data_IF_818864748099
#
_entry.id   IF_818864748099
#
_cell.length_a   1.000
_cell.length_b   1.000
_cell.length_c   1.000
_cell.angle_alpha   90.00
_cell.angle_beta   90.00
_cell.angle_gamma   90.00
#
_symmetry.space_group_name_H-M   'P 1'
#
loop_
_entity.id
_entity.type
_entity.pdbx_description
1 polymer ?
#
# COMPACT_ATOMS: atom_id res chain seq x y z
N UNK A 1 -41.77 -12.35 -8.05
CA UNK A 1 -41.88 -13.32 -7.51
C UNK A 1 -40.63 -13.65 -5.84
N UNK A 2 -41.02 -13.03 -4.86
CA UNK A 2 -40.34 -13.02 -3.74
C UNK A 2 -39.86 -14.75 -3.38
N UNK A 3 -38.36 -14.69 -3.66
CA UNK A 3 -37.51 -15.73 -3.32
C UNK A 3 -37.27 -15.65 -1.52
N UNK A 4 -38.10 -17.07 -1.00
CA UNK A 4 -37.55 -16.88 0.47
C UNK A 4 -36.23 -17.21 1.21
N UNK A 5 -35.97 -16.09 1.17
CA UNK A 5 -34.37 -16.13 1.65
C UNK A 5 -34.23 -16.78 3.08
N UNK A 6 -35.28 -17.66 4.01
CA UNK A 6 -35.14 -18.24 5.24
C UNK A 6 -34.02 -19.18 4.38
N UNK A 7 -34.68 -19.53 3.02
CA UNK A 7 -33.87 -21.25 2.73
C UNK A 7 -32.37 -20.98 2.43
N UNK A 8 -31.56 -20.10 2.11
CA UNK A 8 -30.82 -19.44 2.05
C UNK A 8 -29.80 -19.59 3.00
N UNK A 9 -30.11 -18.98 4.02
CA UNK A 9 -29.37 -18.63 5.77
C UNK A 9 -29.62 -19.93 6.27
N UNK A 10 -30.66 -21.38 5.51
CA UNK A 10 -30.35 -22.70 6.55
C UNK A 10 -29.40 -23.29 6.01
N UNK A 11 -29.34 -23.30 4.44
CA UNK A 11 -28.60 -24.00 3.47
C UNK A 11 -26.93 -23.36 3.99
N UNK A 12 -26.70 -22.43 4.18
CA UNK A 12 -25.45 -21.71 4.81
C UNK A 12 -25.30 -21.68 6.34
N UNK A 13 -26.28 -22.27 7.45
CA UNK A 13 -25.69 -22.75 8.01
C UNK A 13 -25.53 -24.10 8.27
N UNK A 14 -26.45 -24.96 7.48
CA UNK A 14 -26.08 -26.15 7.60
C UNK A 14 -24.66 -26.42 6.85
N UNK A 15 -24.69 -26.01 5.65
CA UNK A 15 -23.01 -26.02 5.25
C UNK A 15 -21.84 -26.04 6.27
N UNK A 16 -22.16 -24.91 7.53
CA UNK A 16 -21.47 -24.45 8.43
C UNK A 16 -21.26 -25.45 9.26
N UNK A 17 -22.48 -26.28 9.54
CA UNK A 17 -22.00 -27.13 10.84
C UNK A 17 -21.40 -28.71 10.54
N UNK A 18 -21.47 -28.85 9.03
CA UNK A 18 -20.63 -29.87 8.27
C UNK A 18 -18.78 -29.41 8.64
N UNK A 19 -18.57 -28.12 8.58
CA UNK A 19 -17.13 -28.01 8.61
C UNK A 19 -16.43 -28.00 10.24
N UNK A 20 -17.06 -28.47 11.26
CA UNK A 20 -16.54 -28.90 12.45
C UNK A 20 -16.18 -30.52 12.38
N UNK A 21 -16.37 -30.92 10.61
CA UNK A 21 -15.16 -32.69 10.80
C UNK A 21 -14.53 -32.58 9.60
N UNK A 22 -13.78 -31.02 8.98
CA UNK A 22 -12.69 -30.99 8.11
C UNK A 22 -11.76 -30.68 8.76
N UNK A 23 -10.51 -31.18 8.53
CA UNK A 23 -9.44 -30.14 8.66
C UNK A 23 -9.35 -29.02 7.80
N UNK A 24 -8.42 -28.15 8.61
CA UNK A 24 -8.41 -26.89 8.09
C UNK A 24 -7.45 -26.72 6.45
N UNK A 25 -7.21 -27.79 6.18
CA UNK A 25 -6.63 -27.65 4.93
C UNK A 25 -7.82 -27.81 3.60
N UNK A 26 -8.91 -29.19 4.03
CA UNK A 26 -9.50 -29.67 3.25
C UNK A 26 -10.80 -28.55 3.06
N UNK A 27 -11.17 -27.45 4.34
CA UNK A 27 -11.69 -26.51 4.31
C UNK A 27 -11.16 -25.63 3.40
N UNK A 28 -10.27 -25.23 3.48
CA UNK A 28 -9.24 -23.96 2.79
C UNK A 28 -9.35 -24.69 0.97
N UNK A 29 -9.22 -25.99 0.85
CA UNK A 29 -9.02 -26.46 -0.39
C UNK A 29 -10.81 -26.48 -1.16
N UNK A 30 -11.74 -26.65 -0.64
CA UNK A 30 -13.12 -26.74 -1.17
C UNK A 30 -13.64 -24.70 -1.35
N UNK A 31 -12.79 -24.05 -0.65
CA UNK A 31 -13.10 -22.67 -0.47
C UNK A 31 -12.50 -22.30 -1.71
N UNK A 32 -11.11 -22.75 -1.98
CA UNK A 32 -10.39 -22.06 -3.16
C UNK A 32 -11.40 -22.48 -4.53
N UNK A 33 -11.37 -23.90 -4.59
CA UNK A 33 -11.94 -24.21 -6.27
C UNK A 33 -13.82 -23.57 -6.29
N UNK A 34 -14.21 -23.18 -5.24
CA UNK A 34 -15.61 -22.08 -5.17
C UNK A 34 -15.05 -20.68 -5.52
N UNK A 35 -14.00 -20.39 -4.37
CA UNK A 35 -12.96 -19.47 -5.50
C UNK A 35 -12.68 -19.27 -6.71
N UNK A 36 -12.12 -20.01 -7.46
CA UNK A 36 -11.98 -20.30 -8.92
C UNK A 36 -12.87 -20.47 -9.44
N UNK A 37 -14.02 -20.98 -9.23
CA UNK A 37 -14.81 -20.74 -9.61
C UNK A 37 -15.76 -19.88 -10.29
N UNK A 38 -15.44 -18.71 -8.98
CA UNK A 38 -16.30 -17.93 -9.56
C UNK A 38 -17.34 -16.95 -8.57
N UNK A 39 -17.45 -18.39 -7.80
CA UNK A 39 -18.58 -18.47 -6.96
C UNK A 39 -18.59 -17.77 -5.60
N UNK A 40 -17.91 -16.81 -5.05
CA UNK A 40 -17.38 -16.80 -3.67
C UNK A 40 -17.31 -15.52 -3.86
N UNK A 41 -16.19 -15.29 -5.15
CA UNK A 41 -16.05 -13.35 -5.06
C UNK A 41 -17.16 -12.70 -5.87
N UNK A 42 -17.87 -11.54 -4.51
CA UNK A 42 -18.52 -10.11 -5.51
C UNK A 42 -18.31 -9.97 -6.59
N UNK A 43 -19.15 -9.40 -7.65
CA UNK A 43 -19.09 -9.13 -8.67
C UNK A 43 -18.79 -7.67 -8.46
N UNK A 44 -17.86 -6.62 -9.24
CA UNK A 44 -17.60 -5.32 -9.00
C UNK A 44 -19.58 -4.47 -9.26
N UNK A 45 -20.07 -5.23 -10.51
CA UNK A 45 -21.57 -4.88 -10.50
C UNK A 45 -22.04 -4.52 -9.66
N UNK A 46 -22.49 -5.78 -8.74
CA UNK A 46 -22.58 -5.76 -7.31
C UNK A 46 -22.52 -5.12 -6.67
N UNK A 47 -20.91 -4.71 -6.27
CA UNK A 47 -20.88 -3.58 -5.49
C UNK A 47 -21.10 -1.93 -5.72
N UNK A 48 -21.34 -1.63 -6.99
CA UNK A 48 -21.49 -0.62 -7.43
C UNK A 48 -23.13 0.09 -7.43
N UNK A 49 -24.04 -1.14 -7.22
CA UNK A 49 -25.63 -1.25 -7.18
C UNK A 49 -25.68 -1.49 -5.76
N UNK A 50 -24.92 -1.92 -4.61
CA UNK A 50 -25.27 -1.91 -3.27
C UNK A 50 -25.45 -0.55 -2.72
N UNK A 51 -26.89 -0.70 -1.71
CA UNK A 51 -27.17 0.75 -1.45
C UNK A 51 -26.15 1.35 -0.46
N UNK A 52 -26.09 2.68 0.03
CA UNK A 52 -25.14 3.24 1.02
C UNK A 52 -24.88 2.78 2.57
N UNK A 53 -25.93 1.63 2.62
CA UNK A 53 -25.76 0.99 4.03
C UNK A 53 -25.82 -0.63 3.89
N UNK A 54 -25.36 -0.92 2.78
CA UNK A 54 -24.80 -2.04 2.33
C UNK A 54 -23.42 -2.27 1.39
N UNK A 55 -23.20 -0.84 1.27
CA UNK A 55 -21.86 -1.10 0.90
C UNK A 55 -20.70 -1.64 1.51
N UNK A 56 -20.46 -0.58 2.92
CA UNK A 56 -19.75 -1.12 3.68
C UNK A 56 -19.60 -2.75 3.28
N UNK A 57 -20.16 -3.49 3.41
CA UNK A 57 -20.22 -5.31 3.85
C UNK A 57 -19.76 -5.79 2.62
N UNK A 58 -20.92 -5.04 1.19
CA UNK A 58 -20.05 -5.34 0.00
C UNK A 58 -18.61 -5.18 -0.23
N UNK A 59 -18.24 -4.18 -0.12
CA UNK A 59 -16.92 -3.62 -0.01
C UNK A 59 -15.96 -4.74 0.86
N UNK A 60 -16.51 -5.31 2.08
CA UNK A 60 -15.38 -5.75 2.71
C UNK A 60 -16.01 -7.53 2.27
N UNK A 61 -16.62 -7.58 1.38
CA UNK A 61 -16.58 -9.20 0.96
C UNK A 61 -15.68 -9.02 -0.21
N UNK A 62 -15.76 -7.97 -1.16
CA UNK A 62 -14.69 -7.80 -2.44
C UNK A 62 -13.38 -8.05 -2.05
N UNK A 63 -12.77 -7.32 -1.14
CA UNK A 63 -11.07 -7.54 -0.30
C UNK A 63 -11.55 -8.52 0.39
N UNK A 64 -11.98 -8.96 0.62
CA UNK A 64 -12.01 -10.39 1.99
C UNK A 64 -11.45 -11.89 0.46
N UNK A 65 -12.32 -11.64 -0.59
CA UNK A 65 -12.64 -12.45 -1.53
C UNK A 65 -12.37 -11.99 -3.06
N UNK A 66 -11.77 -11.20 -3.51
CA UNK A 66 -11.39 -10.86 -4.13
C UNK A 66 -11.43 -11.80 -5.82
N UNK A 67 -11.73 -11.36 -6.77
CA UNK A 67 -11.96 -12.06 -8.02
C UNK A 67 -10.50 -12.97 -8.44
N UNK A 68 -10.55 -14.00 -8.68
CA UNK A 68 -9.39 -15.11 -8.87
C UNK A 68 -8.71 -14.57 -10.59
N UNK A 69 -7.36 -13.92 -9.97
CA UNK A 69 -6.77 -13.40 -11.41
C UNK A 69 -7.22 -14.29 -12.65
N UNK A 70 -7.26 -13.63 -14.16
CA UNK A 70 -7.55 -14.48 -15.41
C UNK A 70 -6.43 -15.22 -15.09
N UNK A 71 -6.82 -16.82 -15.48
CA UNK A 71 -5.22 -17.80 -15.83
C UNK A 71 -4.45 -18.18 -14.72
N UNK A 72 -5.19 -17.63 -13.39
CA UNK A 72 -4.10 -18.26 -12.30
C UNK A 72 -4.51 -19.91 -12.04
N UNK A 73 -3.21 -20.69 -11.96
CA UNK A 73 -3.60 -22.25 -11.72
C UNK A 73 -3.16 -22.40 -10.30
N UNK A 74 -3.59 -23.12 -9.88
CA UNK A 74 -3.43 -23.95 -7.83
C UNK A 74 -3.51 -25.04 -8.74
N UNK A 75 -1.79 -25.29 -7.42
CA UNK A 75 -2.05 -26.85 -7.23
C UNK A 75 -2.67 -26.96 -5.50
N UNK A 76 -3.60 -27.78 -5.60
CA UNK A 76 -4.47 -27.86 -4.61
C UNK A 76 -4.43 -29.28 -3.53
N UNK A 77 -3.38 -30.23 -4.62
CA UNK A 77 -2.85 -31.18 -3.94
C UNK A 77 -1.43 -30.89 -3.21
N UNK A 78 -0.78 -29.88 -2.92
CA UNK A 78 0.26 -29.67 -1.93
C UNK A 78 0.21 -28.30 -0.95
N UNK A 79 -1.12 -28.28 -0.33
CA UNK A 79 -1.13 -27.45 0.66
C UNK A 79 0.13 -27.17 1.76
N UNK A 80 -0.13 -26.48 2.47
CA UNK A 80 0.81 -26.02 3.74
C UNK A 80 0.73 -25.25 4.49
N UNK A 81 0.07 -26.04 6.07
CA UNK A 81 -0.82 -25.19 6.71
C UNK A 81 0.67 -24.80 7.90
N UNK A 82 0.67 -23.45 8.21
CA UNK A 82 1.43 -22.27 8.89
C UNK A 82 0.40 -21.03 9.68
N UNK A 83 0.32 -21.46 10.85
CA UNK A 83 0.15 -20.44 11.94
C UNK A 83 -1.13 -19.93 11.22
N UNK A 84 -2.59 -20.81 11.00
CA UNK A 84 -3.74 -20.16 10.62
C UNK A 84 -4.13 -20.13 9.23
N UNK A 85 -3.22 -20.06 8.22
CA UNK A 85 -3.31 -20.17 6.90
C UNK A 85 -2.72 -21.04 5.90
N UNK A 86 -3.74 -21.80 5.58
CA UNK A 86 -3.05 -22.73 4.29
C UNK A 86 -3.11 -22.38 3.26
N UNK A 87 -1.62 -22.47 2.83
CA UNK A 87 -0.65 -21.82 1.65
C UNK A 87 -1.20 -22.93 -0.06
N UNK A 88 -1.14 -22.64 -0.56
CA UNK A 88 -1.53 -23.36 -1.81
C UNK A 88 -0.60 -22.72 -2.99
N UNK A 89 0.71 -23.62 -3.68
CA UNK A 89 1.38 -23.44 -4.90
C UNK A 89 0.80 -22.62 -5.66
N UNK A 90 0.55 -21.96 -6.50
CA UNK A 90 -0.41 -21.28 -7.56
C UNK A 90 0.73 -20.52 -9.05
N UNK A 91 0.58 -20.55 -9.96
CA UNK A 91 1.17 -19.92 -10.88
C UNK A 91 -0.20 -19.38 -11.68
N UNK A 92 0.39 -17.72 -12.19
CA UNK A 92 -0.20 -16.50 -13.01
C UNK A 92 0.48 -16.22 -13.88
N UNK A 93 0.45 -17.17 -15.42
CA UNK A 93 1.15 -17.46 -16.45
C UNK A 93 2.69 -18.19 -16.08
N UNK A 94 3.87 -17.32 -16.16
CA UNK A 94 5.11 -17.76 -15.94
C UNK A 94 5.50 -17.27 -14.55
N UNK A 95 4.54 -16.95 -13.95
CA UNK A 95 4.88 -15.87 -12.58
C UNK A 95 4.65 -16.99 -11.45
N UNK A 96 5.63 -17.37 -10.98
CA UNK A 96 5.47 -18.64 -9.06
C UNK A 96 4.52 -17.50 -8.22
N UNK A 97 4.04 -18.03 -7.34
CA UNK A 97 2.93 -17.69 -6.62
C UNK A 97 2.34 -18.60 -5.31
N UNK A 98 1.66 -18.13 -4.99
CA UNK A 98 0.65 -18.85 -3.30
C UNK A 98 -0.42 -18.42 -3.67
N UNK A 99 -1.36 -19.11 -3.38
CA UNK A 99 -2.74 -18.57 -2.98
C UNK A 99 -2.74 -19.04 -1.57
N UNK A 100 -3.14 -17.96 -0.88
CA UNK A 100 -3.00 -17.90 0.99
C UNK A 100 -4.55 -17.53 1.39
N UNK A 101 -4.96 -19.21 1.97
CA UNK A 101 -6.14 -19.01 2.60
C UNK A 101 -6.26 -18.52 3.89
N UNK A 102 -6.48 -17.31 4.66
CA UNK A 102 -6.84 -17.31 6.17
C UNK A 102 -7.77 -17.79 6.80
N UNK A 103 -7.34 -18.50 7.64
CA UNK A 103 -8.85 -19.30 8.83
C UNK A 103 -8.73 -19.12 10.11
N UNK A 104 -9.91 -18.32 10.79
CA UNK A 104 -10.27 -17.67 12.02
C UNK A 104 -11.44 -18.88 12.00
N UNK A 105 -10.86 -19.61 13.59
CA UNK A 105 -12.13 -20.36 14.10
C UNK A 105 -13.00 -21.42 13.18
N UNK A 106 -11.56 -21.99 12.29
CA UNK A 106 -12.18 -23.01 11.11
C UNK A 106 -13.36 -22.43 10.18
N UNK A 107 -13.17 -21.27 10.10
CA UNK A 107 -13.95 -20.22 9.12
C UNK A 107 -12.90 -19.81 7.77
N UNK A 108 -12.92 -19.66 6.45
CA UNK A 108 -12.20 -18.72 5.68
C UNK A 108 -12.30 -17.33 6.05
N UNK A 109 -11.08 -16.60 6.44
CA UNK A 109 -11.71 -14.93 6.88
C UNK A 109 -11.29 -14.11 5.08
N UNK A 110 -10.36 -14.84 4.63
CA UNK A 110 -9.69 -14.17 3.71
C UNK A 110 -9.23 -15.07 2.99
N UNK A 111 -8.93 -14.86 1.17
CA UNK A 111 -8.28 -15.17 0.60
C UNK A 111 -7.44 -14.75 0.12
N UNK A 112 -5.90 -14.43 -0.83
CA UNK A 112 -5.08 -13.60 -0.95
C UNK A 112 -4.06 -14.64 -2.22
N UNK A 113 -3.95 -13.94 -4.25
CA UNK A 113 -2.87 -14.50 -4.46
C UNK A 113 -1.55 -13.78 -4.27
N UNK A 114 -0.63 -14.27 -3.67
CA UNK A 114 0.54 -13.79 -3.16
C UNK A 114 1.42 -13.82 -4.50
N UNK A 115 1.81 -13.03 -5.20
CA UNK A 115 3.24 -13.14 -6.14
C UNK A 115 4.50 -13.46 -5.37
N UNK A 116 5.23 -14.31 -6.29
CA UNK A 116 7.09 -14.57 -5.52
C UNK A 116 7.14 -13.61 -6.17
N UNK A 117 8.39 -12.76 -5.40
CA UNK A 117 9.47 -11.77 -6.31
C UNK A 117 9.25 -10.56 -6.29
N UNK A 118 7.63 -9.64 -5.93
CA UNK A 118 7.88 -8.68 -5.75
C UNK A 118 8.51 -7.84 -4.90
N UNK A 119 8.98 -8.08 -3.88
CA UNK A 119 10.53 -7.80 -3.38
C UNK A 119 11.71 -8.14 -4.00
N UNK A 120 12.63 -7.66 -4.44
CA UNK A 120 13.72 -8.54 -4.33
C UNK A 120 14.37 -9.02 -3.08
N UNK A 121 15.45 -10.12 -3.42
CA UNK A 121 15.89 -10.90 -2.06
C UNK A 121 17.07 -9.82 -1.22
N UNK A 122 17.85 -8.55 -2.10
CA UNK A 122 18.18 -7.80 -1.40
C UNK A 122 16.81 -6.80 -0.34
N UNK A 123 16.14 -6.71 -0.76
CA UNK A 123 15.10 -5.41 -0.14
C UNK A 123 14.50 -6.67 1.11
N UNK A 124 14.34 -7.58 1.02
CA UNK A 124 14.02 -8.67 2.13
C UNK A 124 15.11 -9.41 3.18
N UNK A 125 16.42 -8.81 3.03
CA UNK A 125 17.66 -9.39 3.94
C UNK A 125 18.22 -8.22 4.54
N UNK A 126 18.42 -8.63 5.83
CA UNK A 126 19.50 -7.94 6.67
C UNK A 126 20.50 -7.01 5.82
N UNK A 127 21.35 -7.76 5.05
CA UNK A 127 22.27 -6.90 4.61
C UNK A 127 21.86 -5.88 3.73
N UNK A 128 20.61 -5.81 2.97
CA UNK A 128 20.28 -5.17 2.19
C UNK A 128 19.96 -3.66 3.54
N UNK A 129 18.92 -3.65 4.37
CA UNK A 129 18.75 -3.03 6.05
C UNK A 129 20.24 -2.46 6.39
N UNK A 130 20.83 -3.07 6.14
CA UNK A 130 22.02 -2.75 7.12
C UNK A 130 22.57 -1.60 6.16
N UNK A 131 22.97 -1.76 4.55
CA UNK A 131 23.75 -1.27 3.82
C UNK A 131 22.56 0.11 3.81
N UNK A 132 21.22 0.12 3.94
CA UNK A 132 20.85 1.47 3.79
C UNK A 132 20.58 2.35 4.76
N UNK A 133 21.01 1.74 5.66
CA UNK A 133 21.08 2.20 7.32
C UNK A 133 22.53 3.10 7.00
N UNK A 134 23.65 2.46 6.67
CA UNK A 134 25.16 2.66 6.63
C UNK A 134 24.78 3.90 5.24
N UNK A 135 24.32 3.60 4.32
CA UNK A 135 24.05 4.64 3.35
C UNK A 135 23.45 5.88 4.02
N UNK A 136 22.42 5.53 4.60
CA UNK A 136 21.67 6.63 5.11
C UNK A 136 22.48 7.52 5.83
N UNK A 137 22.96 7.22 7.08
CA UNK A 137 24.26 7.58 7.75
C UNK A 137 24.99 8.41 6.84
N UNK A 138 25.69 8.02 5.49
CA UNK A 138 26.92 8.59 4.78
C UNK A 138 26.09 9.61 4.33
N UNK A 139 25.19 9.83 3.58
CA UNK A 139 24.33 10.61 2.84
C UNK A 139 23.82 11.48 4.09
N UNK A 140 23.78 11.82 5.50
CA UNK A 140 23.65 12.47 6.22
C UNK A 140 24.26 13.30 6.49
N UNK A 141 25.85 12.43 6.84
CA UNK A 141 27.32 13.08 7.21
C UNK A 141 27.80 13.58 5.49
N UNK A 142 27.36 13.35 4.53
CA UNK A 142 27.93 14.06 2.87
C UNK A 142 27.53 15.35 2.53
N UNK A 143 26.63 15.73 3.61
CA UNK A 143 24.93 16.77 3.22
C UNK A 143 26.03 17.90 3.96
N UNK A 144 26.70 17.75 4.61
CA UNK A 144 27.57 18.99 5.76
C UNK A 144 28.93 18.94 4.88
N UNK A 145 29.66 18.27 3.33
CA UNK A 145 30.59 18.38 2.63
C UNK A 145 30.45 19.45 1.42
N UNK A 146 31.04 19.38 0.69
CA UNK A 146 30.79 19.80 -0.58
C UNK A 146 30.85 19.43 -1.94
N UNK A 147 30.93 18.27 -1.39
CA UNK A 147 30.63 16.86 -2.48
C UNK A 147 29.02 16.82 -3.17
N UNK A 148 29.35 16.33 -4.22
CA UNK A 148 27.74 16.52 -5.25
C UNK A 148 26.93 15.73 -4.53
N UNK A 149 26.43 15.12 -3.42
CA UNK A 149 24.86 14.98 -2.83
C UNK A 149 24.60 15.95 -2.13
N UNK A 150 25.57 17.01 -1.10
CA UNK A 150 25.64 18.14 0.07
C UNK A 150 25.38 19.49 -1.64
N UNK A 151 25.58 19.55 -2.81
CA UNK A 151 25.44 20.53 -3.77
C UNK A 151 23.91 20.18 -4.41
N UNK A 152 23.44 18.86 -4.62
CA UNK A 152 22.06 18.69 -5.13
C UNK A 152 20.95 19.37 -3.76
N UNK A 153 21.61 18.53 -2.46
CA UNK A 153 20.59 19.20 -1.68
C UNK A 153 20.59 20.62 -1.34
N UNK A 154 21.52 21.21 -1.43
CA UNK A 154 21.05 23.03 -1.13
C UNK A 154 20.58 23.47 -2.99
N UNK A 155 20.66 22.71 -3.87
CA UNK A 155 20.10 23.46 -4.98
C UNK A 155 18.37 23.04 -4.85
N UNK A 156 18.15 21.61 -4.18
CA UNK A 156 16.88 21.24 -3.75
C UNK A 156 16.21 22.07 -2.68
N UNK A 157 16.90 22.41 -2.16
CA UNK A 157 16.30 23.50 -0.78
C UNK A 157 16.05 24.84 -1.45
N UNK A 158 17.29 26.13 -2.23
CA UNK A 158 17.00 26.64 -2.52
C UNK A 158 15.99 26.98 -3.95
N UNK A 159 15.85 25.77 -4.32
CA UNK A 159 14.27 25.19 -5.26
C UNK A 159 13.31 25.67 -4.61
N UNK A 160 12.65 24.76 -3.27
CA UNK A 160 12.04 24.84 -2.68
C UNK A 160 11.98 26.47 -2.18
N UNK A 161 12.68 27.19 -1.52
CA UNK A 161 12.14 28.26 -1.40
C UNK A 161 12.21 29.33 -2.34
N UNK A 162 12.73 29.69 -3.63
CA UNK A 162 12.53 30.18 -4.66
C UNK A 162 11.06 30.20 -4.82
N UNK A 163 10.27 28.58 -5.11
CA UNK A 163 9.03 28.88 -5.26
C UNK A 163 8.22 28.12 -4.54
N UNK A 164 8.36 29.17 -2.96
CA UNK A 164 7.81 28.32 -1.56
C UNK A 164 6.32 28.81 -1.98
N UNK A 165 5.48 29.68 -2.93
CA UNK A 165 4.25 29.68 -2.83
C UNK A 165 3.68 28.22 -3.38
N UNK A 166 4.39 27.53 -4.90
CA UNK A 166 3.94 26.51 -5.09
C UNK A 166 4.25 25.20 -4.39
N UNK A 167 4.99 24.91 -3.87
CA UNK A 167 5.43 24.09 -2.83
C UNK A 167 4.00 24.49 -1.76
N UNK A 168 3.95 25.36 -1.00
CA UNK A 168 3.01 25.62 -0.04
C UNK A 168 1.69 25.07 -0.14
N UNK A 169 1.19 25.54 -1.27
CA UNK A 169 0.23 25.49 -2.12
C UNK A 169 -0.52 23.83 -2.37
N UNK A 170 0.64 23.06 -3.00
CA UNK A 170 0.38 21.95 -3.51
C UNK A 170 0.75 21.03 -1.84
N UNK A 171 1.47 21.32 -0.52
CA UNK A 171 0.92 21.20 0.32
C UNK A 171 -0.18 21.50 1.34
N UNK A 172 -1.33 22.34 1.44
CA UNK A 172 -2.06 22.98 1.24
C UNK A 172 -3.39 21.76 0.89
N UNK A 173 -2.97 22.22 -0.77
CA UNK A 173 -3.93 20.78 -1.12
C UNK A 173 -3.94 19.23 -0.94
N UNK A 174 -2.70 19.04 -0.65
CA UNK A 174 -2.65 17.46 -0.75
C UNK A 174 -2.95 17.21 0.50
N UNK A 175 -2.47 17.70 1.74
CA UNK A 175 -2.64 17.75 3.26
C UNK A 175 -4.05 17.71 3.61
N UNK A 176 -4.83 18.73 3.09
CA UNK A 176 -5.93 19.22 3.12
C UNK A 176 -6.57 17.75 2.31
N UNK A 177 -6.68 17.15 1.11
CA UNK A 177 -7.79 16.24 1.17
C UNK A 177 -7.11 15.05 2.11
N UNK A 178 -6.12 15.00 2.59
CA UNK A 178 -6.22 14.44 3.82
C UNK A 178 -6.58 14.06 5.10
N UNK A 179 -7.00 15.39 5.34
CA UNK A 179 -7.69 16.19 6.33
C UNK A 179 -9.26 15.70 6.30
N UNK A 180 -9.08 16.11 4.70
CA UNK A 180 -10.97 16.17 4.31
C UNK A 180 -11.00 14.04 4.18
N UNK A 181 -10.05 13.31 3.96
CA UNK A 181 -10.50 12.15 3.73
C UNK A 181 -10.56 11.74 5.53
N UNK A 182 -9.62 12.13 6.46
CA UNK A 182 -10.10 11.93 7.55
C UNK A 182 -11.75 12.31 8.35
N UNK A 183 -11.73 13.22 8.00
CA UNK A 183 -13.44 13.71 8.11
C UNK A 183 -14.26 13.01 7.77
N UNK A 184 -14.13 12.52 6.61
CA UNK A 184 -15.15 11.18 6.10
C UNK A 184 -14.77 10.51 6.70
N UNK A 185 -14.09 9.79 7.09
CA UNK A 185 -13.85 8.49 8.19
C UNK A 185 -14.46 8.62 9.36
N UNK A 186 -14.38 9.85 9.99
CA UNK A 186 -15.52 10.20 10.93
C UNK A 186 -17.13 10.14 10.67
N UNK A 187 -17.37 10.40 9.43
CA UNK A 187 -18.98 10.32 9.31
C UNK A 187 -19.53 9.49 8.77
N UNK A 188 -18.28 8.31 7.78
CA UNK A 188 -18.81 6.77 7.47
C UNK A 188 -17.75 5.54 8.20
N UNK A 189 -17.69 5.44 9.27
CA UNK A 189 -16.70 4.34 9.93
C UNK A 189 -16.67 2.87 9.73
N UNK A 190 -17.65 2.80 8.99
CA UNK A 190 -18.17 1.48 8.63
C UNK A 190 -17.08 1.24 7.17
N UNK A 191 -17.60 2.27 6.27
CA UNK A 191 -17.18 2.39 4.74
C UNK A 191 -15.25 2.88 4.78
N UNK A 192 -14.72 3.39 6.21
CA UNK A 192 -13.66 3.59 6.39
C UNK A 192 -13.22 2.29 6.40
N UNK A 193 -13.45 1.36 7.89
CA UNK A 193 -13.17 0.15 7.90
C UNK A 193 -12.69 -1.08 6.75
N UNK A 194 -13.64 -1.13 5.95
CA UNK A 194 -13.66 -1.89 5.13
C UNK A 194 -12.59 -1.26 3.84
N UNK A 195 -12.43 -0.02 4.13
CA UNK A 195 -11.04 0.67 2.82
C UNK A 195 -9.82 0.10 3.58
N UNK A 196 -9.94 0.76 4.98
CA UNK A 196 -8.50 -0.02 5.65
C UNK A 196 -8.21 -1.49 5.67
N UNK A 197 -9.16 -2.19 5.73
CA UNK A 197 -8.98 -3.73 5.29
C UNK A 197 -8.16 -3.86 4.06
N UNK A 198 -9.38 -3.22 3.28
CA UNK A 198 -8.65 -3.76 1.06
C UNK A 198 -7.54 -3.34 1.46
N UNK A 199 -6.79 -1.63 2.14
CA UNK A 199 -5.43 -1.85 1.81
C UNK A 199 -4.40 -2.71 3.16
N UNK A 200 -5.01 -3.00 3.84
CA UNK A 200 -3.89 -3.87 4.77
C UNK A 200 -3.67 -5.41 3.55
N UNK A 201 -4.72 -5.83 2.70
CA UNK A 201 -4.65 -7.16 2.52
C UNK A 201 -3.91 -6.68 0.88
N UNK A 202 -3.76 -5.42 0.45
CA UNK A 202 -3.25 -4.89 -0.72
C UNK A 202 -1.75 -4.88 0.20
N UNK A 203 -1.07 -4.71 1.25
CA UNK A 203 0.57 -4.65 1.39
C UNK A 203 0.39 -6.49 1.77
N UNK A 204 -0.38 -7.56 1.98
CA UNK A 204 0.09 -8.98 2.00
C UNK A 204 -0.11 -9.56 0.91
N UNK A 205 -0.38 -8.77 -0.17
CA UNK A 205 -0.53 -9.44 -1.60
C UNK A 205 1.27 -8.74 -2.18
N UNK A 206 1.94 -8.28 -1.82
CA UNK A 206 3.16 -7.79 -2.05
C UNK A 206 3.78 -8.50 -0.75
N UNK A 207 3.72 -9.41 0.13
CA UNK A 207 4.71 -10.26 0.51
C UNK A 207 5.94 -9.24 2.53
N UNK A 208 4.87 -8.06 1.89
CA UNK A 208 5.15 -7.29 3.16
C UNK A 208 4.91 -7.71 4.61
N UNK A 209 4.22 -8.43 4.80
CA UNK A 209 4.09 -9.72 5.67
C UNK A 209 5.06 -10.45 6.58
N UNK A 210 5.43 -11.17 5.71
CA UNK A 210 7.27 -11.81 6.06
C UNK A 210 7.83 -11.48 6.37
N UNK A 211 8.14 -10.04 5.95
CA UNK A 211 9.76 -9.13 5.90
C UNK A 211 9.02 -8.73 7.51
N UNK A 212 8.01 -8.44 8.19
CA UNK A 212 7.54 -7.72 9.26
C UNK A 212 7.68 -8.35 10.46
N UNK A 213 7.81 -10.13 10.71
CA UNK A 213 8.67 -10.96 11.37
C UNK A 213 10.45 -10.95 11.11
N UNK A 214 10.96 -10.96 10.28
CA UNK A 214 12.24 -11.27 10.13
C UNK A 214 13.01 -9.99 10.87
N UNK A 215 12.41 -8.60 11.21
CA UNK A 215 13.29 -8.05 12.29
C UNK A 215 13.79 -6.36 11.57
N UNK A 216 13.80 -5.72 12.10
CA UNK A 216 14.55 -4.14 11.50
C UNK A 216 14.78 -3.85 10.54
N UNK A 217 16.28 -4.44 10.24
CA UNK A 217 16.57 -4.21 9.05
C UNK A 217 16.30 -4.30 8.12
N UNK A 218 15.63 -5.83 7.77
CA UNK A 218 14.99 -6.69 6.66
C UNK A 218 13.77 -5.42 6.22
N UNK A 219 12.96 -5.25 7.70
CA UNK A 219 11.98 -4.37 7.49
C UNK A 219 11.93 -2.94 6.71
N UNK A 220 13.12 -2.43 7.25
CA UNK A 220 13.70 -0.96 6.95
C UNK A 220 13.76 -0.83 4.95
N UNK A 221 14.83 -2.69 4.69
CA UNK A 221 14.78 -2.77 3.02
C UNK A 221 13.61 -2.94 2.52
N UNK A 222 12.80 -3.40 2.66
CA UNK A 222 11.50 -3.23 2.29
C UNK A 222 10.45 -2.21 2.00
N UNK A 223 9.95 -1.56 3.10
CA UNK A 223 9.65 -0.45 3.07
C UNK A 223 10.40 0.76 2.71
N UNK A 224 11.29 0.49 2.38
CA UNK A 224 12.20 2.03 1.37
C UNK A 224 11.82 1.46 -0.21
N UNK A 225 12.49 0.45 -0.21
CA UNK A 225 12.61 -0.31 -1.75
C UNK A 225 10.84 0.06 -1.99
N UNK A 226 9.90 -0.63 -1.29
CA UNK A 226 8.35 -0.28 -2.10
C UNK A 226 8.00 0.96 -2.09
N UNK A 227 8.17 2.35 -1.02
CA UNK A 227 8.28 3.61 -1.00
C UNK A 227 8.65 4.60 -2.04
N UNK A 228 10.02 3.92 -2.36
CA UNK A 228 10.85 4.51 -3.48
C UNK A 228 10.56 3.93 -4.77
N UNK A 229 10.32 2.62 -5.21
CA UNK A 229 9.82 2.38 -6.48
C UNK A 229 8.47 2.78 -6.64
N UNK A 230 7.36 2.03 -5.99
CA UNK A 230 5.91 2.35 -5.92
C UNK A 230 5.64 3.29 -5.93
N UNK A 231 5.96 4.50 -4.76
CA UNK A 231 4.87 5.14 -4.63
C UNK A 231 6.08 6.49 -5.01
N UNK A 232 7.00 6.70 -4.90
CA UNK A 232 8.12 7.87 -5.58
C UNK A 232 7.95 8.04 -7.45
N UNK A 233 9.07 6.90 -7.40
CA UNK A 233 9.29 6.29 -8.77
C UNK A 233 8.28 6.41 -9.98
N UNK A 234 7.19 5.14 -9.54
CA UNK A 234 6.28 4.60 -10.60
C UNK A 234 4.91 5.51 -10.35
N UNK A 235 4.90 5.93 -9.33
CA UNK A 235 3.16 6.74 -9.43
C UNK A 235 3.35 8.18 -9.21
N UNK A 236 4.81 8.68 -8.93
CA UNK A 236 4.66 9.91 -8.61
C UNK A 236 5.54 10.74 -9.97
N UNK A 237 6.91 10.52 -9.70
CA UNK A 237 8.01 10.55 -10.71
C UNK A 237 7.89 10.50 -11.97
N UNK A 238 7.33 9.21 -12.62
CA UNK A 238 7.22 8.55 -14.10
C UNK A 238 5.95 9.47 -14.62
N UNK A 239 4.97 9.64 -13.99
CA UNK A 239 3.58 10.31 -14.24
C UNK A 239 3.55 11.84 -14.14
N UNK A 240 4.82 12.01 -13.12
CA UNK A 240 5.20 13.31 -13.53
C UNK A 240 6.02 14.13 -14.73
N UNK A 241 6.40 12.88 -15.61
CA UNK A 241 7.46 13.57 -16.79
C UNK A 241 6.10 14.06 -17.42
N UNK A 242 4.85 13.77 -17.74
CA UNK A 242 3.72 13.80 -18.40
C UNK A 242 3.69 15.03 -17.61
N UNK A 243 4.13 16.59 -17.69
CA UNK A 243 3.44 17.60 -17.51
C UNK A 243 3.32 18.13 -15.62
N UNK A 244 3.28 16.52 -14.91
CA UNK A 244 2.82 16.75 -13.10
C UNK A 244 1.28 16.61 -13.03
N UNK A 245 0.31 16.56 -13.93
CA UNK A 245 -0.80 16.70 -13.57
C UNK A 245 -1.18 15.03 -13.84
N UNK A 246 -0.92 14.27 -14.07
CA UNK A 246 -1.45 12.75 -14.00
C UNK A 246 -0.81 12.28 -12.31
N UNK A 247 0.85 12.60 -12.18
CA UNK A 247 1.19 12.68 -10.65
C UNK A 247 0.28 13.23 -9.43
N UNK A 248 0.27 14.89 -9.73
CA UNK A 248 -1.13 15.02 -8.96
C UNK A 248 -2.14 14.72 -8.57
N UNK A 249 -2.76 13.94 -9.62
CA UNK A 249 -4.33 13.45 -9.56
C UNK A 249 -3.91 11.82 -9.26
N UNK A 250 -3.31 11.23 -8.69
CA UNK A 250 -2.92 10.03 -8.41
C UNK A 250 -2.22 10.02 -6.93
N UNK A 251 -1.73 11.74 -6.67
CA UNK A 251 -1.43 11.91 -5.28
C UNK A 251 -2.43 12.38 -4.42
N UNK A 252 -3.40 13.44 -5.23
CA UNK A 252 -4.29 13.57 -4.47
C UNK A 252 -5.47 12.31 -3.81
N UNK A 253 -5.81 11.52 -4.88
CA UNK A 253 -6.33 10.02 -4.79
C UNK A 253 -5.55 9.22 -3.84
N UNK A 254 -4.24 9.19 -3.65
CA UNK A 254 -3.52 8.31 -2.56
C UNK A 254 -3.85 9.23 -0.87
N UNK A 255 -3.74 10.32 -1.15
CA UNK A 255 -4.09 11.58 0.31
C UNK A 255 -5.24 11.18 1.06
N UNK A 256 -5.93 11.58 0.00
CA UNK A 256 -7.50 11.41 0.24
C UNK A 256 -7.92 9.75 0.97
N UNK A 257 -7.71 8.79 0.13
CA UNK A 257 -7.38 7.30 0.62
C UNK A 257 -6.69 7.34 2.37
N UNK A 258 -5.54 7.44 2.09
CA UNK A 258 -4.88 7.46 2.94
C UNK A 258 -5.50 8.94 4.29
N UNK A 259 -5.85 8.99 4.67
CA UNK A 259 -6.63 10.14 5.65
C UNK A 259 -7.65 9.57 5.74
N UNK A 260 -8.46 8.69 4.97
CA UNK A 260 -9.80 7.57 5.33
C UNK A 260 -9.20 6.67 5.60
N UNK A 261 -8.15 6.04 5.16
CA UNK A 261 -8.18 4.34 6.08
C UNK A 261 -7.47 5.05 6.79
N UNK A 262 -6.23 5.85 7.25
CA UNK A 262 -5.73 6.04 8.32
C UNK A 262 -5.82 7.11 9.68
N UNK A 263 -7.39 7.51 8.87
CA UNK A 263 -7.62 8.09 10.37
C UNK A 263 -8.05 8.12 11.71
N UNK A 264 -7.58 8.91 12.52
CA UNK A 264 -7.83 8.53 14.19
C UNK A 264 -9.13 8.34 14.66
N UNK A 265 -9.84 8.46 13.70
CA UNK A 265 -11.46 7.71 13.82
C UNK A 265 -11.50 6.01 13.94
N UNK A 266 -10.17 5.61 13.17
CA UNK A 266 -10.13 4.09 13.19
C UNK A 266 -8.74 3.62 14.31
N UNK A 267 -8.20 3.86 14.02
CA UNK A 267 -6.84 3.67 15.01
C UNK A 267 -6.96 4.06 16.45
N UNK A 268 -6.46 4.02 17.68
CA UNK A 268 -5.96 4.63 18.88
C UNK A 268 -5.17 5.64 18.62
N UNK A 269 -5.48 7.00 19.26
CA UNK A 269 -5.02 8.13 19.27
C UNK A 269 -3.50 7.84 19.61
N UNK A 270 -2.76 7.24 20.47
CA UNK A 270 -1.81 6.85 21.09
C UNK A 270 -1.12 6.16 19.84
N UNK A 271 -1.79 5.06 19.09
CA UNK A 271 -0.62 4.77 17.88
C UNK A 271 -1.12 5.41 16.93
N UNK A 272 -2.07 6.29 16.65
CA UNK A 272 -1.70 7.25 15.35
C UNK A 272 -1.29 8.37 15.28
N UNK A 273 -0.83 8.88 16.70
CA UNK A 273 0.35 9.59 16.82
C UNK A 273 1.98 8.92 17.08
N UNK A 274 1.92 8.08 17.72
CA UNK A 274 3.10 7.20 17.03
C UNK A 274 3.43 7.01 15.50
N UNK A 275 2.60 6.50 15.14
CA UNK A 275 2.53 6.65 13.38
C UNK A 275 3.05 7.51 12.34
N UNK A 276 2.51 8.66 13.32
CA UNK A 276 2.36 10.18 12.33
C UNK A 276 3.62 10.33 11.97
N UNK A 277 4.70 10.59 12.43
CA UNK A 277 6.12 10.76 11.65
C UNK A 277 6.16 9.95 10.40
N UNK A 278 6.39 8.89 10.48
CA UNK A 278 6.36 8.12 9.36
C UNK A 278 5.64 9.10 8.33
N UNK A 279 3.87 9.02 8.61
CA UNK A 279 3.19 9.12 7.64
C UNK A 279 3.36 11.02 6.93
N UNK A 280 4.01 11.46 7.82
CA UNK A 280 4.50 12.76 7.52
C UNK A 280 5.69 12.82 6.56
N UNK A 281 6.83 12.02 7.11
CA UNK A 281 7.54 12.27 6.33
C UNK A 281 7.34 11.15 4.58
N UNK A 282 6.64 10.44 5.07
CA UNK A 282 6.47 9.74 3.26
C UNK A 282 5.79 10.36 2.72
N UNK A 283 4.65 11.03 3.33
CA UNK A 283 3.49 12.01 2.32
C UNK A 283 4.34 12.89 1.94
N UNK A 284 5.10 13.69 2.70
CA UNK A 284 5.90 15.05 2.00
C UNK A 284 7.07 14.58 1.44
N UNK A 285 7.45 13.12 1.09
CA UNK A 285 8.35 12.43 -0.33
C UNK A 285 7.54 12.93 -1.68
N UNK A 286 6.25 12.48 -1.11
CA UNK A 286 5.15 12.32 -2.71
C UNK A 286 4.96 13.92 -3.02
N UNK A 287 5.12 14.81 -2.37
CA UNK A 287 4.49 16.23 -2.24
C UNK A 287 5.79 16.62 -3.03
N UNK A 288 7.12 16.63 -2.56
CA UNK A 288 8.40 16.83 -3.15
C UNK A 288 8.17 16.40 -4.82
N UNK A 289 7.78 15.21 -5.07
CA UNK A 289 7.94 14.48 -6.70
C UNK A 289 6.95 15.30 -7.66
N UNK A 290 5.45 15.36 -6.65
CA UNK A 290 4.80 16.25 -7.47
C UNK A 290 5.01 17.77 -7.49
N UNK A 291 5.47 18.07 -6.43
CA UNK A 291 6.11 19.57 -7.11
C UNK A 291 7.09 19.54 -7.99
N UNK A 292 8.46 18.58 -8.26
CA UNK A 292 8.83 18.42 -9.37
C UNK A 292 8.25 18.46 -10.44
N UNK A 293 7.26 17.55 -10.60
CA UNK A 293 6.44 17.73 -12.25
C UNK A 293 5.39 19.00 -12.39
N UNK A 294 5.27 19.89 -11.29
CA UNK A 294 4.59 20.65 -11.37
C UNK A 294 5.61 21.96 -11.82
N UNK A 295 6.90 21.54 -10.90
CA UNK A 295 8.29 22.87 -11.87
C UNK A 295 8.19 22.30 -12.92
N UNK A 296 8.15 21.16 -13.45
CA UNK A 296 8.87 20.84 -14.75
C UNK A 296 7.11 21.18 -15.85
N UNK A 297 6.43 21.77 -15.83
CA UNK A 297 5.03 22.42 -16.28
C UNK A 297 5.26 23.43 -16.34
N UNK A 298 5.89 24.15 -15.15
CA UNK A 298 6.33 25.79 -15.34
C UNK A 298 7.29 25.99 -15.90
N UNK A 299 8.32 25.20 -16.24
CA UNK A 299 9.58 25.72 -16.63
C UNK A 299 9.34 25.67 -18.44
N UNK A 300 7.95 24.49 -18.67
CA UNK A 300 7.61 24.87 -19.91
C UNK A 300 6.73 25.84 -20.65
N UNK A 301 6.18 26.10 -19.40
CA UNK A 301 5.10 27.59 -19.80
C UNK A 301 5.99 28.98 -20.11
N UNK A 302 7.04 29.01 -19.28
CA UNK A 302 7.86 29.84 -19.07
C UNK A 302 8.65 29.82 -20.31
N UNK A 303 8.72 28.77 -20.39
CA UNK A 303 9.97 28.49 -22.43
C UNK A 303 11.39 28.26 -21.85
N UNK A 304 11.89 27.87 -20.80
CA UNK A 304 13.18 27.05 -20.18
C UNK A 304 13.07 26.57 -20.43
N UNK A 305 12.29 25.32 -21.31
CA UNK A 305 12.79 24.12 -22.20
C UNK A 305 12.82 23.20 -21.02
N UNK A 306 12.18 21.39 -21.56
CA UNK A 306 11.99 20.30 -21.43
C UNK A 306 13.23 20.10 -20.28
N UNK A 307 14.30 20.18 -20.70
CA UNK A 307 15.61 19.81 -19.95
C UNK A 307 15.82 20.39 -18.73
N UNK A 308 15.65 21.88 -18.47
CA UNK A 308 15.59 22.72 -17.18
C UNK A 308 14.62 21.93 -16.44
N UNK A 309 13.03 21.92 -17.10
CA UNK A 309 11.72 20.86 -15.85
C UNK A 309 12.16 19.82 -15.15
N UNK A 310 12.79 18.92 -16.36
CA UNK A 310 13.13 17.91 -16.01
C UNK A 310 13.93 17.39 -15.10
N UNK A 311 15.07 18.64 -14.99
CA UNK A 311 15.99 18.17 -14.03
C UNK A 311 15.80 19.37 -12.76
N UNK A 312 14.62 19.65 -12.76
CA UNK A 312 14.22 20.47 -11.44
C UNK A 312 13.11 19.07 -11.03
N UNK A 313 12.46 18.11 -11.75
CA UNK A 313 11.88 17.23 -11.66
C UNK A 313 13.19 16.11 -11.30
N UNK A 314 14.14 15.71 -11.06
CA UNK A 314 14.79 14.87 -10.74
C UNK A 314 15.30 15.38 -9.46
N UNK A 315 15.67 16.55 -9.32
CA UNK A 315 15.94 17.30 -8.07
C UNK A 315 15.64 17.38 -7.21
N UNK A 316 14.03 17.02 -7.13
CA UNK A 316 13.17 17.12 -6.28
C UNK A 316 13.08 15.33 -5.88
N UNK A 317 12.53 14.52 -6.90
CA UNK A 317 13.26 13.24 -6.96
C UNK A 317 13.91 12.76 -5.85
N UNK A 318 14.74 13.35 -6.12
CA UNK A 318 16.34 12.95 -4.83
C UNK A 318 16.10 13.37 -3.61
N UNK A 319 15.94 14.99 -3.81
CA UNK A 319 15.11 15.06 -1.92
C UNK A 319 13.91 13.99 -1.76
N UNK A 320 13.27 13.82 -2.38
CA UNK A 320 11.89 12.71 -1.94
C UNK A 320 12.99 11.61 -1.64
N UNK A 321 13.52 11.27 -2.15
CA UNK A 321 14.45 9.56 -1.98
C UNK A 321 15.05 9.82 -0.75
N UNK A 322 15.35 10.91 0.22
CA UNK A 322 16.26 11.56 1.14
C UNK A 322 15.57 11.05 2.28
N UNK A 323 14.15 11.89 2.18
CA UNK A 323 12.97 11.48 3.16
C UNK A 323 12.49 10.50 3.22
N UNK A 324 12.34 9.92 1.93
CA UNK A 324 11.86 8.69 2.58
C UNK A 324 12.76 7.33 2.97
N UNK A 325 13.94 7.96 2.78
CA UNK A 325 14.88 6.84 4.29
C UNK A 325 14.56 6.69 5.05
N UNK A 326 14.40 8.27 5.38
CA UNK A 326 14.11 8.59 6.92
C UNK A 326 12.84 7.89 7.62
N UNK A 327 11.64 8.08 6.64
CA UNK A 327 10.74 7.72 7.26
C UNK A 327 10.62 6.45 7.23
N UNK A 328 11.16 5.41 6.07
CA UNK A 328 11.18 4.03 6.50
C UNK A 328 11.98 3.34 7.52
N UNK A 329 13.26 3.96 7.95
CA UNK A 329 14.20 4.20 9.35
C UNK A 329 12.96 3.82 10.21
N UNK A 330 12.64 5.30 10.65
CA UNK A 330 11.03 5.53 11.66
C UNK A 330 10.32 4.49 11.87
N UNK A 331 9.65 4.02 10.36
CA UNK A 331 8.86 3.49 10.17
C UNK A 331 8.95 1.64 10.96
N UNK A 332 10.00 1.12 10.48
CA UNK A 332 11.07 -0.49 10.68
C UNK A 332 11.16 -0.21 12.34
N UNK A 333 11.90 0.56 12.84
CA UNK A 333 11.70 1.13 14.34
C UNK A 333 10.68 1.28 14.91
N UNK A 334 9.51 1.52 14.52
CA UNK A 334 8.25 1.55 15.29
C UNK A 334 7.52 0.27 15.11
N UNK A 335 7.49 -0.08 13.70
CA UNK A 335 6.58 -1.42 13.76
C UNK A 335 8.06 -2.82 14.26
N UNK A 336 9.10 -2.35 14.59
CA UNK A 336 9.80 -3.91 14.80
C UNK A 336 9.96 -3.19 16.46
N UNK A 337 9.81 -2.67 16.89
CA UNK A 337 10.16 -2.07 19.08
C UNK A 337 8.62 -2.19 19.42
N UNK A 338 7.89 -1.36 19.12
CA UNK A 338 6.38 -1.28 19.33
C UNK A 338 5.56 -1.82 18.87
N UNK A 339 5.30 -2.20 17.78
CA UNK A 339 3.76 -2.79 17.48
C UNK A 339 3.91 -4.47 17.46
N UNK A 340 5.24 -4.95 17.98
CA UNK A 340 5.31 -6.64 17.65
C UNK A 340 4.92 -6.93 19.65
#
# INVERSE_FOLDING_TARGET
>A
MRFPWPLFVVLVQAGLSFASALGPEEVARRFVEEWLAGRVSPSLEEVFRSSKDELPQALERLFAYPPPPKGLRVNLDAPLWEGGRVRFPATLGEEGGEVVVYLEGGRVERVAFVRKGLLPPFAQSEAGGLFLLLFGVYWAVALRGKGVLAQLFREALALLRQERRLYLGLNLLLYGLFALGSLLAFLEPGLARSVQKGIGGALELIGLEEVLFRGVLPLLAAIYYWNLTQGLLLTTLLPGLFLGLPALLLNASRYLLFGFALSPALIPLPLYLLHLPTLLLELQAYILGSFGGALLLKSLLRREGYRVGLGRLLLMGYLGAFVLLWAALYEAVEVGVFLR
#
